data_IF_231893005736
#
_entry.id   IF_231893005736
#
_cell.length_a   1.000
_cell.length_b   1.000
_cell.length_c   1.000
_cell.angle_alpha   90.00
_cell.angle_beta   90.00
_cell.angle_gamma   90.00
#
_symmetry.space_group_name_H-M   'P 1'
#
loop_
_entity.id
_entity.type
_entity.pdbx_description
1 polymer ?
#
# COMPACT_ATOMS: atom_id res chain seq x y z
N UNK A 1 -26.57 20.74 -21.27
CA UNK A 1 -26.95 21.84 -21.95
C UNK A 1 -27.96 23.05 -21.26
N UNK A 2 -27.45 23.78 -20.61
CA UNK A 2 -28.48 24.75 -20.39
C UNK A 2 -27.85 26.06 -19.69
N UNK A 3 -26.93 26.62 -20.66
CA UNK A 3 -26.54 28.16 -20.39
C UNK A 3 -27.45 29.55 -20.11
N UNK A 4 -28.15 29.41 -18.80
CA UNK A 4 -29.40 30.65 -18.41
C UNK A 4 -28.20 31.95 -18.30
N UNK A 5 -28.85 32.87 -19.44
CA UNK A 5 -28.57 33.89 -19.20
C UNK A 5 -28.58 34.91 -18.42
N UNK A 6 -27.85 35.41 -18.08
CA UNK A 6 -27.80 36.31 -16.70
C UNK A 6 -28.28 37.65 -17.47
N UNK A 7 -29.90 38.34 -17.17
CA UNK A 7 -29.74 39.54 -16.94
C UNK A 7 -29.27 40.46 -16.31
N UNK A 8 -28.85 41.22 -16.17
CA UNK A 8 -29.16 42.35 -15.27
C UNK A 8 -30.29 43.41 -15.83
N UNK A 9 -31.34 43.04 -15.26
CA UNK A 9 -32.60 44.43 -14.90
C UNK A 9 -32.43 44.77 -13.89
N UNK A 10 -33.06 45.90 -13.83
CA UNK A 10 -33.14 46.29 -11.98
C UNK A 10 -33.64 45.64 -10.64
N UNK A 11 -33.95 44.21 -11.17
CA UNK A 11 -34.03 43.52 -10.08
C UNK A 11 -32.68 42.49 -10.90
N UNK A 12 -31.59 42.21 -9.42
CA UNK A 12 -31.37 40.44 -9.78
C UNK A 12 -31.75 39.47 -9.57
N UNK A 13 -31.20 39.21 -10.65
CA UNK A 13 -31.91 37.32 -10.92
C UNK A 13 -30.81 36.90 -10.77
N UNK A 14 -31.07 36.19 -9.62
CA UNK A 14 -29.95 34.87 -9.10
C UNK A 14 -30.63 33.22 -9.81
N UNK A 15 -29.87 33.16 -11.03
CA UNK A 15 -30.05 31.74 -11.30
C UNK A 15 -29.07 30.36 -10.49
N UNK A 16 -29.33 29.32 -9.92
CA UNK A 16 -28.86 28.23 -9.61
C UNK A 16 -28.67 26.91 -10.44
N UNK A 17 -27.16 26.56 -11.17
CA UNK A 17 -27.44 25.81 -11.79
C UNK A 17 -26.98 24.39 -10.71
N UNK A 18 -27.69 23.45 -10.68
CA UNK A 18 -27.61 22.25 -9.58
C UNK A 18 -27.03 21.19 -10.92
N UNK A 19 -25.93 20.73 -10.76
CA UNK A 19 -25.62 19.62 -11.09
C UNK A 19 -25.76 18.49 -10.02
N UNK A 20 -26.29 17.66 -10.26
CA UNK A 20 -26.20 16.43 -9.72
C UNK A 20 -25.60 15.82 -9.56
N UNK A 21 -24.96 14.69 -8.37
CA UNK A 21 -24.10 13.90 -8.48
C UNK A 21 -24.88 12.61 -8.77
N UNK A 22 -23.55 11.23 -9.11
CA UNK A 22 -24.49 10.11 -9.47
C UNK A 22 -25.08 9.77 -8.50
N UNK A 23 -25.86 8.57 -8.62
CA UNK A 23 -26.88 8.15 -7.74
C UNK A 23 -27.27 6.32 -8.55
N UNK A 24 -27.00 5.66 -8.23
CA UNK A 24 -27.15 4.19 -8.68
C UNK A 24 -28.86 3.99 -8.74
N UNK A 25 -29.27 4.99 -7.79
CA UNK A 25 -30.81 4.82 -7.27
C UNK A 25 -31.86 5.86 -8.40
N UNK A 26 -32.35 5.53 -9.38
CA UNK A 26 -32.98 6.85 -9.92
C UNK A 26 -33.82 7.17 -9.21
N UNK A 27 -34.78 6.38 -8.05
CA UNK A 27 -35.77 6.80 -6.89
C UNK A 27 -35.31 8.09 -6.18
N UNK A 28 -33.88 8.03 -5.90
CA UNK A 28 -33.30 9.30 -5.20
C UNK A 28 -33.48 10.42 -5.88
N UNK A 29 -33.53 10.92 -7.81
CA UNK A 29 -33.10 11.81 -7.93
C UNK A 29 -34.29 12.50 -7.56
N UNK A 30 -35.21 12.26 -7.73
CA UNK A 30 -36.64 13.37 -7.26
C UNK A 30 -36.75 14.31 -6.13
N UNK A 31 -36.64 13.04 -5.27
CA UNK A 31 -35.96 13.55 -3.82
C UNK A 31 -34.84 14.71 -3.58
N UNK A 32 -34.04 14.34 -4.41
CA UNK A 32 -32.59 15.20 -4.47
C UNK A 32 -32.85 16.57 -4.85
N UNK A 33 -33.52 16.36 -6.20
CA UNK A 33 -33.98 17.68 -6.69
C UNK A 33 -35.10 18.40 -6.24
N UNK A 34 -35.66 18.10 -5.65
CA UNK A 34 -37.09 18.67 -4.75
C UNK A 34 -36.48 19.60 -3.73
N UNK A 35 -35.16 18.91 -2.97
CA UNK A 35 -34.81 19.48 -1.54
C UNK A 35 -33.78 20.74 -2.38
N UNK A 36 -33.72 21.05 -3.43
CA UNK A 36 -33.19 21.97 -3.89
C UNK A 36 -33.79 23.27 -4.75
N UNK A 37 -34.60 22.79 -4.71
CA UNK A 37 -35.91 24.33 -5.96
C UNK A 37 -35.85 25.23 -5.14
N UNK A 38 -35.98 25.71 -4.06
CA UNK A 38 -36.21 26.88 -3.20
C UNK A 38 -34.29 27.76 -3.12
N UNK A 39 -34.18 29.18 -3.23
CA UNK A 39 -32.73 29.37 -2.96
C UNK A 39 -32.79 29.49 -1.50
N UNK A 40 -33.82 29.64 -0.53
CA UNK A 40 -33.45 29.28 0.53
C UNK A 40 -32.77 27.82 1.01
N UNK A 41 -32.92 26.58 0.26
CA UNK A 41 -32.53 25.63 0.81
C UNK A 41 -30.99 25.51 -0.17
N UNK A 42 -30.98 25.85 -0.91
CA UNK A 42 -29.61 25.98 -1.74
C UNK A 42 -28.69 26.51 -1.32
N UNK A 43 -28.99 27.65 -0.18
CA UNK A 43 -28.28 28.59 0.15
C UNK A 43 -27.68 27.53 1.77
N UNK A 44 -28.68 26.79 2.27
CA UNK A 44 -29.02 26.01 3.10
C UNK A 44 -27.79 24.96 3.46
N UNK A 45 -28.08 23.86 2.01
CA UNK A 45 -26.94 23.35 1.64
C UNK A 45 -26.05 23.54 1.59
N UNK A 46 -25.12 24.75 0.73
CA UNK A 46 -24.18 25.33 0.32
C UNK A 46 -23.56 25.66 1.92
N UNK A 47 -24.29 26.10 2.96
CA UNK A 47 -23.94 26.98 4.32
C UNK A 47 -23.51 25.28 5.06
N UNK A 48 -24.18 23.89 4.79
CA UNK A 48 -23.82 23.08 5.25
C UNK A 48 -22.17 21.86 5.17
N UNK A 49 -22.50 22.56 3.76
CA UNK A 49 -21.01 22.26 3.26
C UNK A 49 -19.94 22.79 3.40
N UNK A 50 -20.16 23.62 3.30
CA UNK A 50 -18.86 24.83 3.96
C UNK A 50 -18.67 24.48 5.70
N UNK A 51 -19.41 24.14 6.47
CA UNK A 51 -19.38 23.91 7.93
C UNK A 51 -19.12 22.33 7.84
N UNK A 52 -19.26 21.54 6.83
CA UNK A 52 -18.77 20.17 7.20
C UNK A 52 -16.73 20.35 6.55
N UNK A 53 -16.73 21.12 5.32
CA UNK A 53 -15.23 21.12 5.48
C UNK A 53 -14.23 21.65 6.17
N UNK A 54 -15.23 23.03 6.89
CA UNK A 54 -14.49 23.68 7.93
C UNK A 54 -14.10 22.67 8.88
N UNK A 55 -14.90 21.94 9.38
CA UNK A 55 -14.83 20.73 10.52
C UNK A 55 -13.96 19.50 10.15
N UNK A 56 -14.14 19.33 8.77
CA UNK A 56 -12.96 18.02 8.29
C UNK A 56 -11.84 18.11 8.05
N UNK A 57 -11.63 19.57 7.48
CA UNK A 57 -9.90 20.13 7.43
C UNK A 57 -9.95 21.11 8.20
N UNK A 58 -9.80 20.53 9.90
CA UNK A 58 -10.04 21.25 11.00
C UNK A 58 -8.19 21.96 11.21
N UNK A 59 -7.58 22.45 10.54
CA UNK A 59 -6.30 22.78 10.21
C UNK A 59 -5.74 24.60 9.72
N UNK A 60 -5.45 25.20 10.68
CA UNK A 60 -5.47 26.58 10.25
C UNK A 60 -3.86 26.90 10.18
N UNK A 61 -3.41 27.47 9.36
CA UNK A 61 -2.11 28.21 9.20
C UNK A 61 -2.40 29.65 9.19
N UNK A 62 -1.27 30.55 9.46
CA UNK A 62 -1.32 31.88 9.97
C UNK A 62 0.54 31.83 9.79
N UNK A 63 0.82 31.83 8.49
CA UNK A 63 2.54 32.31 7.98
C UNK A 63 2.46 33.98 7.91
N UNK A 64 1.63 34.80 8.00
CA UNK A 64 1.80 35.89 7.89
C UNK A 64 1.59 36.45 6.19
N UNK A 65 1.31 35.28 5.47
CA UNK A 65 1.08 35.64 3.92
C UNK A 65 -0.43 34.81 3.55
N UNK A 66 -1.61 35.42 3.53
CA UNK A 66 -2.91 34.99 3.02
C UNK A 66 -3.03 34.04 1.92
N UNK A 67 -1.78 33.98 0.68
CA UNK A 67 -1.66 33.36 -0.18
C UNK A 67 -1.26 32.13 -0.16
N UNK A 68 -0.21 32.10 1.09
CA UNK A 68 0.39 30.61 1.22
C UNK A 68 -0.69 30.13 2.47
N UNK A 69 -1.22 30.45 2.97
CA UNK A 69 -2.29 30.38 4.50
C UNK A 69 -3.94 29.95 3.24
N UNK A 70 -3.96 29.88 2.30
CA UNK A 70 -5.55 29.38 1.18
C UNK A 70 -4.17 28.44 0.49
N UNK A 71 -3.19 28.09 0.05
CA UNK A 71 -2.27 27.14 -0.77
C UNK A 71 -2.14 26.13 0.43
N UNK A 72 -1.76 25.93 1.61
CA UNK A 72 -1.93 24.79 2.95
C UNK A 72 -3.49 24.50 3.28
N UNK A 73 -3.95 25.08 2.61
CA UNK A 73 -5.29 24.50 3.24
C UNK A 73 -5.72 23.78 1.88
N UNK A 74 -5.16 24.57 0.70
CA UNK A 74 -5.57 22.99 -0.23
C UNK A 74 -4.86 21.80 -0.26
N UNK A 75 -3.85 22.00 -0.53
CA UNK A 75 -2.99 20.85 0.59
C UNK A 75 -3.51 20.13 1.48
N UNK A 76 -4.22 20.40 2.63
CA UNK A 76 -4.31 19.79 3.90
C UNK A 76 -5.89 18.77 3.11
N UNK A 77 -6.56 19.95 2.44
CA UNK A 77 -7.85 19.05 1.42
C UNK A 77 -7.67 17.73 0.89
N UNK A 78 -6.44 17.82 -0.16
CA UNK A 78 -5.84 16.77 -0.90
C UNK A 78 -6.09 15.19 0.02
N UNK A 79 -5.65 14.91 0.74
CA UNK A 79 -5.89 13.43 1.34
C UNK A 79 -7.39 12.74 1.49
N UNK A 80 -8.42 13.51 1.96
CA UNK A 80 -9.49 13.41 2.18
C UNK A 80 -10.11 13.17 0.72
N UNK A 81 -9.36 13.75 -0.68
CA UNK A 81 -10.29 13.71 -1.79
C UNK A 81 -9.45 12.56 -2.36
N UNK A 82 -8.41 11.94 -1.74
CA UNK A 82 -8.07 10.93 -2.34
C UNK A 82 -8.23 9.49 -1.88
N UNK A 83 -8.64 9.33 -0.42
CA UNK A 83 -9.20 8.72 -0.22
C UNK A 83 -10.77 8.83 -0.90
N UNK A 84 -11.34 9.17 -1.80
CA UNK A 84 -12.35 9.21 -2.07
C UNK A 84 -12.55 9.31 -4.06
N UNK A 85 -11.40 9.72 -4.16
CA UNK A 85 -11.35 9.26 -5.76
C UNK A 85 -9.87 8.51 -6.16
N UNK A 86 -9.03 8.10 -5.08
CA UNK A 86 -7.55 7.71 -5.19
C UNK A 86 -6.60 8.42 -5.61
N UNK A 87 -5.42 8.16 -5.38
CA UNK A 87 -4.16 9.06 -4.99
C UNK A 87 -4.07 9.90 -6.58
N UNK A 88 -4.39 9.32 -7.70
CA UNK A 88 -3.92 9.60 -9.20
C UNK A 88 -4.81 10.72 -9.87
N UNK A 89 -6.22 10.82 -9.26
CA UNK A 89 -7.42 10.83 -9.91
C UNK A 89 -7.50 10.71 -11.55
N UNK A 90 -6.98 9.26 -11.31
CA UNK A 90 -6.87 9.07 -12.92
C UNK A 90 -7.59 7.78 -12.89
N UNK A 91 -8.36 6.91 -11.88
CA UNK A 91 -9.49 5.63 -11.82
C UNK A 91 -9.88 5.28 -13.24
N UNK A 92 -10.67 6.43 -14.06
CA UNK A 92 -11.14 6.33 -14.83
C UNK A 92 -10.56 6.71 -16.47
N UNK A 93 -9.50 7.36 -16.33
CA UNK A 93 -8.51 7.81 -17.43
C UNK A 93 -7.94 6.28 -17.97
N UNK A 94 -8.00 6.17 -17.26
CA UNK A 94 -7.03 4.62 -17.17
C UNK A 94 -7.28 3.58 -17.87
N UNK A 95 -8.11 3.47 -18.97
CA UNK A 95 -8.32 2.48 -20.13
C UNK A 95 -9.77 2.37 -19.57
N UNK A 96 -10.77 3.01 -18.75
CA UNK A 96 -11.89 2.74 -18.06
C UNK A 96 -11.78 1.67 -16.81
N UNK A 97 -10.55 0.89 -16.97
CA UNK A 97 -10.41 0.09 -15.85
C UNK A 97 -10.62 0.66 -13.75
N UNK A 98 -10.42 1.51 -14.14
CA UNK A 98 -10.33 2.51 -12.79
C UNK A 98 -9.04 2.07 -11.43
N UNK A 99 -9.07 1.99 -10.39
CA UNK A 99 -8.00 1.47 -9.46
C UNK A 99 -6.72 2.64 -8.97
N UNK A 100 -6.26 2.39 -7.86
CA UNK A 100 -4.97 3.08 -7.25
C UNK A 100 -3.60 2.01 -7.72
N UNK A 101 -2.51 3.18 -7.82
CA UNK A 101 -1.25 2.39 -7.62
C UNK A 101 -0.68 1.93 -6.51
N UNK A 102 0.13 1.24 -6.34
CA UNK A 102 0.55 0.30 -5.24
C UNK A 102 0.98 1.01 -4.23
N UNK A 103 2.05 2.03 -4.89
CA UNK A 103 2.75 3.09 -3.82
C UNK A 103 1.79 3.97 -3.50
N UNK A 104 1.32 4.51 -4.35
CA UNK A 104 0.09 5.73 -4.02
C UNK A 104 -0.95 5.54 -2.87
N UNK A 105 -1.28 3.99 -2.64
CA UNK A 105 -2.09 3.83 -1.58
C UNK A 105 -1.22 3.94 -0.24
N UNK A 106 -0.59 3.41 0.10
CA UNK A 106 0.28 3.33 0.86
C UNK A 106 1.01 4.96 1.74
N UNK A 107 1.10 5.68 0.51
CA UNK A 107 1.58 7.04 0.41
C UNK A 107 0.02 7.94 1.07
N UNK A 108 -1.03 7.39 0.53
CA UNK A 108 -2.71 8.12 0.75
C UNK A 108 -2.76 7.44 2.45
N UNK A 109 -2.41 6.73 2.79
CA UNK A 109 -2.40 5.97 4.19
C UNK A 109 -1.67 6.65 4.99
N UNK A 110 -0.76 7.33 4.76
CA UNK A 110 0.20 8.13 5.67
C UNK A 110 -0.19 9.60 5.19
N UNK A 111 -1.02 10.29 4.36
CA UNK A 111 -1.25 11.56 4.77
C UNK A 111 -2.86 11.51 5.51
N UNK A 112 -3.52 10.49 5.23
CA UNK A 112 -4.34 10.20 6.17
C UNK A 112 -4.24 9.73 7.61
N UNK A 113 -3.64 9.40 8.25
CA UNK A 113 -2.97 9.15 9.26
C UNK A 113 -3.06 10.55 9.95
N UNK A 114 -2.48 11.85 9.42
CA UNK A 114 -2.71 13.10 10.18
C UNK A 114 -3.66 13.78 10.05
N UNK A 115 -5.00 13.67 8.60
CA UNK A 115 -6.10 14.34 8.67
C UNK A 115 -6.94 13.47 8.82
N UNK A 116 -7.61 12.50 8.56
CA UNK A 116 -8.17 11.55 8.62
C UNK A 116 -8.38 10.22 8.73
N UNK A 117 -7.68 9.90 10.29
CA UNK A 117 -7.14 8.24 10.64
C UNK A 117 -8.34 7.45 10.67
N UNK A 118 -9.60 8.05 10.41
CA UNK A 118 -10.69 6.69 10.61
C UNK A 118 -10.66 5.95 9.24
N UNK A 119 -10.79 4.29 9.81
CA UNK A 119 -10.45 3.23 9.05
C UNK A 119 -9.11 3.09 8.43
N UNK A 120 -7.78 3.82 8.76
CA UNK A 120 -6.49 3.65 7.88
C UNK A 120 -6.19 2.29 8.80
N UNK A 121 -6.45 1.82 9.76
CA UNK A 121 -6.08 0.65 10.12
C UNK A 121 -6.53 -0.58 9.39
N UNK A 122 -7.76 -0.70 9.24
CA UNK A 122 -8.42 -1.60 8.27
C UNK A 122 -8.11 -1.43 6.74
N UNK A 123 -7.56 -0.24 6.09
CA UNK A 123 -7.28 0.07 4.63
C UNK A 123 -6.02 -0.39 4.80
N UNK A 124 -4.65 -0.34 6.05
CA UNK A 124 -3.35 -0.95 6.22
C UNK A 124 -3.74 -2.34 5.87
N UNK A 125 -4.27 -3.09 6.98
CA UNK A 125 -4.62 -4.48 7.01
C UNK A 125 -5.12 -5.20 5.63
N UNK A 126 -6.18 -4.42 5.23
CA UNK A 126 -6.32 -4.84 3.30
C UNK A 126 -5.56 -5.06 2.22
N UNK A 127 -4.98 -4.03 2.61
CA UNK A 127 -3.65 -3.32 1.16
C UNK A 127 -2.59 -4.40 1.66
N UNK A 128 -2.39 -5.39 2.50
CA UNK A 128 -1.23 -6.56 2.55
C UNK A 128 -1.87 -7.46 1.82
N UNK A 129 -3.50 -7.42 1.60
CA UNK A 129 -3.60 -8.91 0.61
C UNK A 129 -3.32 -8.43 -0.71
N UNK A 130 -2.53 -7.71 -1.25
CA UNK A 130 -1.78 -7.62 -2.28
C UNK A 130 -0.63 -7.64 -2.66
N UNK A 131 0.20 -8.23 -1.59
CA UNK A 131 1.73 -8.80 -1.53
C UNK A 131 1.71 -10.43 -1.98
N UNK A 132 2.93 -10.94 -2.65
CA UNK A 132 2.95 -12.18 -3.71
C UNK A 132 3.71 -12.78 -2.38
N UNK A 133 3.45 -14.09 -2.13
CA UNK A 133 4.51 -15.14 -1.73
C UNK A 133 5.74 -14.84 -1.90
N UNK A 134 6.54 -14.05 -3.35
CA UNK A 134 7.68 -13.81 -3.77
C UNK A 134 8.25 -13.01 -2.87
N UNK A 135 7.48 -11.35 -2.18
CA UNK A 135 7.73 -10.34 -2.00
C UNK A 135 7.83 -9.29 -3.16
N UNK A 136 6.83 -9.86 -4.19
CA UNK A 136 6.42 -8.72 -4.57
C UNK A 136 4.91 -8.25 -4.48
N UNK A 137 4.33 -7.38 -5.37
CA UNK A 137 2.88 -7.11 -4.92
C UNK A 137 2.35 -6.87 -6.22
N UNK A 138 0.42 -6.80 -6.41
CA UNK A 138 -0.54 -6.25 -7.16
C UNK A 138 0.29 -4.78 -7.52
N UNK A 139 -0.03 -4.13 -8.57
CA UNK A 139 0.12 -3.34 -9.61
C UNK A 139 -0.43 -2.60 -8.97
N UNK A 140 -1.77 -2.52 -9.34
CA UNK A 140 -2.89 -1.88 -9.04
C UNK A 140 -3.81 -2.21 -8.15
N UNK A 141 -4.82 -1.13 -7.63
CA UNK A 141 -5.47 -1.92 -6.22
C UNK A 141 -6.72 -1.77 -7.48
N UNK A 142 -7.79 -2.81 -6.91
CA UNK A 142 -9.23 -2.90 -7.70
C UNK A 142 -9.89 -1.50 -7.22
N UNK A 143 -11.49 -1.24 -7.67
CA UNK A 143 -12.21 -0.95 -7.18
C UNK A 143 -13.01 -0.68 -5.79
N UNK A 144 -12.92 -1.85 -5.60
CA UNK A 144 -13.65 -2.29 -3.75
C UNK A 144 -12.11 -2.07 -2.79
N UNK A 145 -12.10 -2.29 -1.68
CA UNK A 145 -10.83 -2.66 -0.72
C UNK A 145 -10.94 -3.54 -0.48
N UNK A 146 -9.11 -3.75 -0.40
CA UNK A 146 -8.45 -5.74 -0.74
C UNK A 146 -9.27 -6.04 -1.99
N UNK A 147 -9.42 -5.18 -3.19
CA UNK A 147 -9.52 -5.94 -4.41
C UNK A 147 -8.16 -5.43 -5.44
N UNK A 148 -7.54 -6.74 -5.57
CA UNK A 148 -6.22 -6.51 -6.60
C UNK A 148 -6.01 -6.92 -7.67
N UNK A 149 -5.68 -6.40 -8.62
CA UNK A 149 -5.52 -6.56 -10.31
C UNK A 149 -4.11 -6.66 -10.62
N UNK A 150 -3.21 -7.70 -10.40
CA UNK A 150 -2.21 -7.68 -11.70
C UNK A 150 -1.95 -6.79 -12.62
N UNK A 151 -0.80 -6.31 -13.09
CA UNK A 151 -0.93 -5.09 -13.88
C UNK A 151 -1.88 -5.16 -15.26
N UNK A 152 -1.73 -4.57 -15.67
CA UNK A 152 -2.92 -4.23 -16.95
C UNK A 152 -2.31 -4.96 -18.05
N UNK A 153 -1.26 -5.28 -18.34
CA UNK A 153 -0.65 -5.91 -19.33
C UNK A 153 0.23 -7.26 -19.15
N UNK A 154 -0.39 -7.58 -18.28
CA UNK A 154 0.13 -9.08 -17.21
C UNK A 154 1.87 -8.69 -17.25
N UNK A 155 2.68 -7.25 -17.20
CA UNK A 155 3.57 -6.88 -17.35
C UNK A 155 4.47 -7.23 -15.56
N UNK A 156 4.67 -7.67 -14.95
CA UNK A 156 5.76 -7.96 -13.89
C UNK A 156 6.28 -6.87 -13.86
N UNK A 157 5.74 -6.11 -12.87
CA UNK A 157 6.92 -4.62 -11.93
C UNK A 157 7.21 -4.87 -10.90
N UNK A 158 8.65 -5.24 -10.79
CA UNK A 158 9.65 -5.07 -9.69
C UNK A 158 10.13 -3.94 -9.07
N UNK A 159 9.41 -2.93 -8.54
CA UNK A 159 9.99 -1.85 -8.06
C UNK A 159 10.26 -1.90 -6.64
N UNK A 160 11.59 -1.33 -6.49
CA UNK A 160 12.05 -1.20 -5.23
C UNK A 160 11.53 -0.29 -4.03
N UNK A 161 11.12 0.54 -4.50
CA UNK A 161 10.17 0.87 -3.17
C UNK A 161 9.23 0.65 -2.96
N UNK A 162 8.71 -0.54 -3.67
CA UNK A 162 6.80 -1.25 -3.28
C UNK A 162 6.90 -1.82 -2.04
N UNK A 163 8.34 -2.61 -1.71
CA UNK A 163 8.03 -3.40 -0.27
C UNK A 163 8.68 -2.17 0.92
N UNK A 164 8.63 -1.14 0.78
CA UNK A 164 9.61 0.29 1.06
C UNK A 164 8.50 0.73 2.15
N UNK A 165 7.20 1.22 1.36
CA UNK A 165 6.09 1.71 1.56
C UNK A 165 5.41 0.95 2.81
N UNK A 166 4.53 -0.26 2.57
CA UNK A 166 4.01 -0.52 3.50
C UNK A 166 4.78 -0.85 5.39
N UNK A 167 6.36 -1.29 5.04
CA UNK A 167 6.52 -1.27 6.60
C UNK A 167 6.11 0.20 7.06
N UNK A 168 7.00 0.89 6.23
CA UNK A 168 6.93 2.73 6.67
C UNK A 168 5.48 3.26 7.06
N UNK A 169 4.32 2.73 6.23
CA UNK A 169 3.31 3.22 6.74
C UNK A 169 2.57 2.46 7.68
N UNK A 170 2.96 1.18 8.03
CA UNK A 170 2.80 0.64 9.11
C UNK A 170 2.93 1.23 10.14
N UNK A 171 4.64 1.43 10.37
CA UNK A 171 5.05 2.01 11.47
C UNK A 171 4.97 3.04 12.33
N UNK A 172 4.60 4.04 11.04
CA UNK A 172 3.88 5.29 11.21
C UNK A 172 2.45 5.10 12.39
N UNK A 173 1.69 4.05 11.67
CA UNK A 173 0.57 4.19 12.06
C UNK A 173 0.78 3.11 13.60
N UNK A 174 1.16 2.53 13.59
CA UNK A 174 2.02 1.97 15.27
C UNK A 174 2.49 3.32 16.24
N UNK A 175 3.41 3.97 15.66
CA UNK A 175 3.36 5.11 16.26
C UNK A 175 3.11 5.98 16.98
N UNK A 176 2.10 6.19 16.06
CA UNK A 176 0.56 7.06 16.63
C UNK A 176 -0.33 6.63 17.08
N UNK A 177 -0.84 5.41 17.28
CA UNK A 177 -1.82 4.67 17.87
C UNK A 177 -1.28 3.67 19.01
N UNK A 178 0.36 3.85 19.00
CA UNK A 178 0.54 2.21 20.29
C UNK A 178 -0.19 0.44 19.35
N UNK A 179 -0.67 0.53 18.31
CA UNK A 179 -1.82 -0.56 17.81
C UNK A 179 -0.55 -1.61 17.41
N UNK A 180 0.41 -2.19 19.04
CA UNK A 180 1.02 -3.24 17.99
C UNK A 180 0.06 -4.76 17.82
N UNK A 181 -1.29 -5.06 17.57
CA UNK A 181 -1.89 -6.22 17.67
C UNK A 181 -2.20 -5.92 16.06
N UNK A 182 -2.05 -4.69 15.37
CA UNK A 182 -2.34 -4.91 13.68
C UNK A 182 -1.25 -6.33 13.50
N UNK A 183 -0.27 -6.30 13.98
CA UNK A 183 1.00 -7.19 13.37
C UNK A 183 0.46 -8.36 13.21
N UNK A 184 -0.36 -9.03 14.18
CA UNK A 184 -1.02 -10.55 13.96
C UNK A 184 -2.03 -10.40 13.46
N UNK A 185 -2.68 -9.66 12.53
CA UNK A 185 -3.48 -9.75 11.68
C UNK A 185 -3.52 -10.50 10.24
N UNK A 186 -4.81 -11.68 10.54
CA UNK A 186 -4.14 -12.54 9.06
C UNK A 186 -4.81 -12.00 7.72
N UNK A 187 -4.17 -11.97 6.73
CA UNK A 187 -4.51 -11.57 5.65
C UNK A 187 -3.92 -12.92 4.63
N UNK A 188 -4.14 -12.73 3.45
CA UNK A 188 -4.25 -13.67 2.51
C UNK A 188 -3.21 -13.08 1.65
N UNK A 189 -2.30 -13.97 0.76
CA UNK A 189 -1.50 -13.34 -0.40
C UNK A 189 -1.50 -13.59 -1.36
N UNK A 190 -1.69 -12.15 -2.05
CA UNK A 190 -1.75 -12.35 -3.91
C UNK A 190 -1.64 -13.00 -4.34
N UNK A 191 -2.01 -13.95 -5.83
CA UNK A 191 -1.39 -14.79 -6.36
C UNK A 191 -2.36 -14.18 -7.83
N UNK A 192 -1.60 -14.32 -9.18
CA UNK A 192 -1.52 -14.67 -10.16
C UNK A 192 -0.67 -15.42 -11.31
N UNK A 193 -0.41 -14.63 -12.33
CA UNK A 193 0.41 -15.69 -13.25
C UNK A 193 1.81 -15.36 -13.14
N UNK A 194 2.13 -14.68 -12.66
CA UNK A 194 3.54 -14.46 -12.64
C UNK A 194 4.49 -15.07 -10.98
N UNK A 195 5.64 -15.37 -10.92
CA UNK A 195 6.16 -15.88 -10.22
C UNK A 195 7.88 -15.37 -10.22
N UNK A 196 8.54 -16.10 -8.90
CA UNK A 196 9.80 -15.82 -8.76
C UNK A 196 10.05 -14.41 -9.46
N UNK A 197 9.48 -13.26 -8.73
CA UNK A 197 9.53 -11.58 -8.72
C UNK A 197 9.55 -11.26 -10.00
N UNK A 198 8.80 -12.06 -10.81
CA UNK A 198 8.32 -11.02 -12.19
C UNK A 198 9.88 -12.02 -13.53
N UNK A 199 10.57 -13.38 -12.67
CA UNK A 199 11.18 -13.29 -13.98
C UNK A 199 10.97 -14.82 -14.62
N UNK A 200 9.77 -15.51 -13.86
CA UNK A 200 9.03 -16.48 -14.30
C UNK A 200 7.62 -16.26 -14.53
N UNK A 201 6.84 -17.54 -14.76
CA UNK A 201 5.36 -17.28 -15.19
C UNK A 201 4.84 -18.58 -14.05
N UNK A 202 3.93 -18.42 -13.27
CA UNK A 202 3.54 -19.97 -12.28
C UNK A 202 2.43 -20.76 -13.82
N UNK A 203 2.80 -21.18 -14.46
CA UNK A 203 2.34 -22.59 -15.53
C UNK A 203 0.81 -23.44 -15.04
N UNK A 204 0.65 -23.20 -13.64
CA UNK A 204 -0.64 -24.28 -13.03
C UNK A 204 -1.40 -23.51 -12.88
N UNK A 205 -1.25 -21.79 -12.82
CA UNK A 205 -2.20 -21.07 -11.91
C UNK A 205 -3.03 -20.53 -13.41
N UNK A 206 -4.18 -20.43 -13.26
CA UNK A 206 -5.19 -19.91 -13.97
C UNK A 206 -6.40 -19.25 -13.43
N UNK A 207 -7.72 -18.98 -14.23
CA UNK A 207 -8.79 -17.69 -13.34
C UNK A 207 -9.45 -18.75 -12.40
N UNK A 208 -9.14 -19.87 -12.62
CA UNK A 208 -10.26 -20.71 -11.43
C UNK A 208 -9.72 -21.31 -10.29
N UNK A 209 -8.06 -20.98 -10.46
CA UNK A 209 -7.07 -21.04 -9.08
C UNK A 209 -7.51 -19.84 -8.15
N UNK A 210 -7.95 -18.77 -8.88
CA UNK A 210 -8.64 -17.30 -8.21
C UNK A 210 -7.18 -16.58 -7.87
N UNK A 211 -7.80 -15.52 -7.09
CA UNK A 211 -6.60 -14.10 -7.08
C UNK A 211 -5.79 -14.54 -5.48
N UNK A 212 -5.97 -15.55 -4.79
CA UNK A 212 -5.52 -15.42 -3.79
C UNK A 212 -4.47 -17.09 -3.63
N UNK A 213 -3.13 -16.63 -2.43
CA UNK A 213 -2.34 -17.95 -2.73
C UNK A 213 -3.00 -18.87 -1.84
N UNK A 214 -2.51 -20.39 -2.13
CA UNK A 214 -3.35 -21.49 -1.59
C UNK A 214 -2.19 -22.21 -1.31
N UNK A 215 -2.13 -23.27 -0.31
CA UNK A 215 -1.91 -24.26 -0.41
C UNK A 215 -1.62 -25.33 -0.90
N UNK A 216 -0.83 -26.58 -1.04
CA UNK A 216 -1.13 -28.08 -1.77
C UNK A 216 -2.28 -28.40 -1.69
N UNK A 217 -2.66 -28.34 -0.01
CA UNK A 217 -4.28 -28.42 0.28
C UNK A 217 -5.47 -28.24 -0.80
N UNK A 218 -5.00 -27.12 -1.15
CA UNK A 218 -5.82 -26.40 -2.14
C UNK A 218 -6.68 -25.35 -1.21
N UNK A 219 -6.34 -24.96 0.06
CA UNK A 219 -7.14 -24.10 0.91
C UNK A 219 -5.98 -22.50 1.07
N UNK A 220 -7.10 -21.42 1.02
CA UNK A 220 -6.48 -20.32 0.81
C UNK A 220 -5.54 -20.36 2.36
N UNK A 221 -4.34 -19.52 1.87
CA UNK A 221 -3.01 -19.29 2.94
C UNK A 221 -3.15 -17.81 3.31
N UNK A 222 -3.51 -17.95 4.74
CA UNK A 222 -3.11 -16.79 5.59
C UNK A 222 -1.68 -16.62 6.28
N UNK A 223 -0.83 -15.31 5.82
CA UNK A 223 -0.07 -14.67 7.08
C UNK A 223 -0.46 -13.33 7.78
N UNK A 224 0.00 -13.08 8.52
CA UNK A 224 -0.04 -12.65 9.69
C UNK A 224 0.46 -11.20 8.43
N UNK A 225 0.80 -10.37 9.27
CA UNK A 225 0.85 -8.79 8.96
C UNK A 225 2.44 -8.39 8.81
N UNK A 226 2.70 -8.92 10.32
CA UNK A 226 4.46 -9.34 10.58
C UNK A 226 4.92 -9.89 9.57
N UNK A 227 4.49 -11.29 8.88
CA UNK A 227 4.93 -12.30 8.37
C UNK A 227 5.13 -11.67 6.95
N UNK A 228 4.05 -10.68 6.51
CA UNK A 228 3.94 -9.89 4.70
C UNK A 228 5.23 -8.87 5.07
N UNK A 229 5.61 -8.03 6.04
CA UNK A 229 5.99 -7.16 6.36
C UNK A 229 7.80 -7.68 6.26
N UNK A 230 7.79 -9.13 6.56
CA UNK A 230 9.21 -9.88 6.53
C UNK A 230 9.68 -10.38 5.69
N UNK A 231 8.45 -10.99 5.03
CA UNK A 231 8.80 -11.56 3.82
C UNK A 231 9.47 -10.26 2.67
N UNK A 232 8.54 -9.29 2.53
CA UNK A 232 9.05 -8.50 1.50
C UNK A 232 10.27 -7.81 1.92
N UNK A 233 10.66 -7.73 3.08
CA UNK A 233 12.18 -6.84 3.38
C UNK A 233 12.93 -7.91 3.27
N UNK A 234 12.42 -9.19 3.41
CA UNK A 234 13.75 -9.93 3.48
C UNK A 234 14.03 -10.88 1.84
N UNK A 235 12.86 -10.49 1.28
CA UNK A 235 13.13 -11.04 -0.47
C UNK A 235 13.86 -10.20 -0.94
N UNK A 236 13.65 -8.76 -0.46
CA UNK A 236 14.51 -7.54 -0.78
C UNK A 236 15.93 -7.76 -0.67
N UNK A 237 16.14 -7.99 0.81
CA UNK A 237 17.67 -8.18 1.54
C UNK A 237 18.24 -8.58 0.35
N UNK A 238 17.42 -10.17 0.48
CA UNK A 238 18.84 -11.51 -0.88
C UNK A 238 18.71 -10.43 -2.07
N UNK A 239 17.85 -10.23 -3.04
CA UNK A 239 17.68 -9.67 -3.98
C UNK A 239 18.67 -8.98 -4.29
N UNK A 240 20.19 -8.73 -4.44
CA UNK A 240 21.21 -8.23 -4.76
C UNK A 240 22.12 -8.12 -5.88
N UNK A 241 22.56 -7.30 -6.55
CA UNK A 241 23.40 -7.04 -7.47
C UNK A 241 25.00 -7.65 -7.01
N UNK A 242 26.11 -7.43 -8.15
CA UNK A 242 27.47 -7.86 -8.14
C UNK A 242 28.04 -7.12 -6.85
N UNK A 243 27.93 -5.97 -6.46
CA UNK A 243 28.31 -5.31 -5.33
C UNK A 243 27.66 -5.32 -3.80
N UNK A 244 26.74 -6.63 -4.28
CA UNK A 244 25.93 -6.72 -2.52
C UNK A 244 24.78 -5.39 -2.16
N UNK A 245 24.41 -4.77 -3.28
CA UNK A 245 23.29 -3.64 -2.95
C UNK A 245 22.46 -4.04 -3.89
N UNK A 246 21.05 -3.36 -3.17
CA UNK A 246 19.90 -4.13 -3.73
C UNK A 246 19.93 -4.10 -5.37
N UNK A 247 19.44 -5.19 -6.21
CA UNK A 247 18.98 -4.50 -7.90
C UNK A 247 17.77 -3.30 -7.95
N UNK A 248 18.18 -2.92 -8.82
CA UNK A 248 17.32 -1.94 -9.11
C UNK A 248 16.11 -1.95 -9.70
N UNK A 249 15.72 -2.92 -10.57
CA UNK A 249 14.77 -3.98 -10.93
C UNK A 249 14.41 -2.75 -12.07
N UNK A 250 13.10 -2.53 -12.16
CA UNK A 250 12.29 -1.01 -12.31
C UNK A 250 12.22 -0.19 -11.77
N UNK A 251 12.49 0.78 -11.90
CA UNK A 251 12.86 2.32 -11.55
C UNK A 251 11.10 3.17 -11.10
N UNK A 252 10.34 3.10 -11.81
CA UNK A 252 9.16 3.80 -11.98
C UNK A 252 9.28 5.19 -11.77
N UNK A 253 8.56 5.71 -12.61
CA UNK A 253 8.76 7.31 -12.76
C UNK A 253 9.55 7.65 -13.40
N UNK A 254 11.05 6.86 -13.39
CA UNK A 254 12.24 7.41 -13.63
C UNK A 254 12.70 6.65 -15.03
N UNK A 255 12.49 6.96 -16.00
CA UNK A 255 12.58 5.82 -17.36
C UNK A 255 13.89 5.89 -17.53
N UNK A 256 15.14 6.94 -16.91
CA UNK A 256 16.55 7.26 -17.23
C UNK A 256 17.17 5.81 -16.60
N UNK A 257 16.29 5.25 -15.47
CA UNK A 257 16.99 3.72 -14.68
C UNK A 257 16.46 3.16 -15.02
N UNK A 258 15.31 2.68 -15.79
CA UNK A 258 14.67 1.63 -16.66
C UNK A 258 15.87 1.32 -17.11
N UNK A 259 16.93 1.79 -17.86
CA UNK A 259 17.88 1.37 -19.07
C UNK A 259 19.02 0.42 -18.11
N UNK A 260 19.05 0.48 -16.96
CA UNK A 260 19.59 -0.44 -15.93
C UNK A 260 19.36 -1.41 -15.15
N UNK A 261 17.81 -1.92 -15.85
CA UNK A 261 16.87 -3.02 -14.86
C UNK A 261 17.92 -4.22 -14.86
N UNK A 262 19.04 -4.30 -15.79
CA UNK A 262 19.75 -5.82 -15.73
C UNK A 262 20.87 -6.35 -14.58
N UNK A 263 21.74 -5.00 -14.16
CA UNK A 263 22.83 -4.45 -13.73
C UNK A 263 22.68 -3.62 -12.63
N UNK A 264 21.72 -2.89 -12.47
CA UNK A 264 21.98 -1.73 -12.34
C UNK A 264 21.89 -2.41 -10.04
N UNK A 265 22.21 -1.40 -9.29
CA UNK A 265 22.18 -1.50 -7.92
C UNK A 265 21.58 -0.37 -7.33
N UNK A 266 21.14 -0.02 -6.02
CA UNK A 266 20.74 0.85 -5.54
C UNK A 266 21.38 1.20 -4.16
N UNK A 267 22.50 1.74 -3.57
CA UNK A 267 22.77 2.24 -1.98
C UNK A 267 21.70 2.89 -1.19
N UNK A 268 21.14 3.33 -2.22
CA UNK A 268 19.67 4.22 -1.50
C UNK A 268 18.59 3.36 -0.91
N UNK A 269 18.30 2.84 -1.68
CA UNK A 269 17.19 1.58 -1.37
C UNK A 269 18.32 0.25 -0.44
N UNK A 270 19.16 -0.05 -0.65
CA UNK A 270 20.47 -1.08 0.49
C UNK A 270 20.02 -0.06 1.67
N UNK A 271 20.27 1.21 1.72
CA UNK A 271 20.57 1.65 3.20
C UNK A 271 19.12 1.87 3.78
N UNK A 272 17.69 2.09 3.26
CA UNK A 272 16.16 2.22 3.36
C UNK A 272 16.17 1.03 3.76
N UNK A 273 16.18 0.25 3.39
CA UNK A 273 15.53 -1.26 3.60
C UNK A 273 16.55 -1.94 4.57
N UNK A 274 17.49 -1.77 5.26
CA UNK A 274 18.36 -1.82 6.02
C UNK A 274 17.70 -1.09 7.41
N UNK A 275 17.79 0.09 7.36
CA UNK A 275 17.14 0.71 8.26
C UNK A 275 15.29 0.33 8.52
N UNK A 276 14.27 -0.24 7.37
CA UNK A 276 13.14 -0.85 7.98
C UNK A 276 13.28 -2.62 8.74
N UNK A 277 14.44 -2.95 8.42
CA UNK A 277 14.67 -4.45 8.80
C UNK A 277 15.03 -3.96 10.27
N UNK A 278 16.17 -3.02 10.82
CA UNK A 278 15.85 -2.69 12.01
C UNK A 278 14.92 -1.93 12.80
N UNK A 279 14.04 -1.47 12.35
CA UNK A 279 12.70 -1.05 12.64
C UNK A 279 11.89 -1.69 13.08
N UNK A 280 11.48 -3.04 12.08
CA UNK A 280 10.83 -4.15 12.84
C UNK A 280 11.47 -5.16 13.31
N UNK A 281 12.96 -5.02 13.58
CA UNK A 281 13.45 -5.86 14.44
C UNK A 281 13.14 -4.88 16.08
N UNK A 282 12.97 -3.40 15.58
CA UNK A 282 12.23 -2.78 17.22
C UNK A 282 11.10 -3.23 17.46
N UNK A 283 10.37 -2.94 16.59
CA UNK A 283 8.63 -3.36 16.65
C UNK A 283 8.63 -4.95 17.68
N UNK A 284 9.23 -5.63 16.54
CA UNK A 284 9.16 -7.29 17.52
C UNK A 284 9.54 -6.98 18.67
N UNK A 285 10.65 -6.46 19.19
CA UNK A 285 11.00 -6.26 21.07
C UNK A 285 9.75 -5.56 21.58
N UNK A 286 9.49 -4.38 20.92
CA UNK A 286 7.87 -4.08 21.66
C UNK A 286 7.10 -4.93 21.82
N UNK A 287 6.68 -5.24 20.85
CA UNK A 287 5.61 -6.67 21.02
C UNK A 287 5.62 -7.75 21.65
N UNK A 288 7.25 -7.85 22.01
CA UNK A 288 7.40 -8.85 23.22
C UNK A 288 7.57 -8.34 24.36
N UNK A 289 7.63 -7.04 25.06
CA UNK A 289 7.35 -6.65 26.17
C UNK A 289 6.04 -5.91 26.16
N UNK A 290 5.82 -5.94 25.42
CA UNK A 290 4.14 -4.95 25.63
C UNK A 290 3.27 -6.27 25.73
N UNK A 291 3.37 -7.01 24.97
CA UNK A 291 1.88 -8.71 24.61
C UNK A 291 2.58 -10.11 25.32
N UNK A 292 3.81 -9.69 26.07
CA UNK A 292 4.72 -10.89 26.30
C UNK A 292 4.96 -12.10 25.22
N UNK A 293 4.13 -11.55 24.07
CA UNK A 293 4.29 -12.76 23.16
C UNK A 293 6.37 -12.87 22.60
N UNK A 294 6.11 -14.34 22.95
CA UNK A 294 7.95 -14.49 22.06
C UNK A 294 7.66 -15.28 21.01
N UNK A 295 6.27 -15.45 20.53
CA UNK A 295 6.40 -16.47 19.07
C UNK A 295 5.38 -16.09 18.39
N UNK A 296 5.91 -16.23 16.95
CA UNK A 296 4.74 -16.02 15.95
C UNK A 296 5.20 -16.97 15.19
N UNK A 297 4.22 -17.56 13.92
CA UNK A 297 3.81 -18.17 12.93
C UNK A 297 4.12 -17.67 11.73
N UNK A 298 4.97 -18.27 10.63
CA UNK A 298 5.51 -17.94 9.13
C UNK A 298 5.25 -19.31 8.52
N UNK A 299 5.08 -18.90 7.43
CA UNK A 299 4.98 -20.11 6.22
C UNK A 299 6.80 -20.80 6.43
N UNK A 300 6.37 -22.32 6.55
CA UNK A 300 8.09 -22.90 6.37
C UNK A 300 8.96 -22.61 5.75
N UNK A 301 7.86 -22.06 4.47
CA UNK A 301 8.91 -21.78 3.25
C UNK A 301 10.30 -20.59 3.51
N UNK A 302 9.32 -19.62 4.24
CA UNK A 302 10.80 -18.10 4.89
C UNK A 302 11.43 -18.85 5.82
N UNK A 303 11.15 -20.13 6.37
CA UNK A 303 12.45 -20.41 7.27
C UNK A 303 13.77 -19.89 6.75
N UNK A 304 13.88 -20.51 5.51
CA UNK A 304 15.51 -20.02 5.13
C UNK A 304 15.93 -19.03 5.03
N UNK A 305 15.00 -17.90 4.80
CA UNK A 305 15.01 -16.65 4.55
C UNK A 305 15.73 -15.80 5.65
N UNK A 306 15.18 -16.24 7.00
CA UNK A 306 15.93 -16.49 8.22
C UNK A 306 17.55 -17.21 8.66
N UNK A 307 18.15 -17.88 7.66
CA UNK A 307 19.29 -18.06 7.76
C UNK A 307 20.09 -16.86 7.93
N UNK A 308 21.00 -17.30 8.56
CA UNK A 308 21.85 -15.74 9.00
C UNK A 308 23.23 -15.97 8.88
N UNK A 309 24.03 -15.41 8.94
CA UNK A 309 25.31 -15.23 9.68
C UNK A 309 26.02 -13.76 8.56
N UNK A 310 27.12 -13.21 9.40
CA UNK A 310 27.89 -12.15 8.72
C UNK A 310 28.70 -13.13 7.31
N UNK A 311 29.21 -14.00 7.23
CA UNK A 311 29.58 -14.63 5.83
C UNK A 311 28.88 -15.03 4.85
N UNK A 312 27.09 -15.45 4.97
CA UNK A 312 26.45 -15.16 4.30
C UNK A 312 25.62 -13.88 3.34
N UNK A 313 25.92 -13.09 4.76
CA UNK A 313 25.33 -11.89 4.44
C UNK A 313 26.55 -11.07 3.39
N UNK A 314 27.68 -11.26 3.45
CA UNK A 314 28.94 -10.88 2.42
C UNK A 314 28.26 -11.23 1.65
N UNK A 315 28.24 -12.32 1.41
CA UNK A 315 28.75 -13.37 0.08
C UNK A 315 27.90 -13.06 -1.02
N UNK A 316 27.58 -12.58 -2.21
CA UNK A 316 26.72 -12.37 -3.11
C UNK A 316 25.92 -13.45 -3.84
N UNK A 317 26.41 -14.76 -3.67
CA UNK A 317 26.40 -15.80 -4.62
C UNK A 317 25.20 -16.82 -3.08
N UNK A 318 25.79 -16.72 -2.40
CA UNK A 318 25.28 -17.38 -1.18
C UNK A 318 23.58 -16.89 -0.92
N UNK A 319 23.54 -15.35 -1.13
CA UNK A 319 22.34 -14.83 -1.03
C UNK A 319 21.34 -14.95 -1.84
N UNK A 320 21.90 -15.19 -3.13
CA UNK A 320 20.85 -14.96 -4.33
C UNK A 320 20.77 -16.49 -4.17
N UNK A 321 21.53 -17.80 -4.24
CA UNK A 321 21.43 -19.11 -4.24
C UNK A 321 19.91 -19.15 -3.38
N UNK A 322 19.75 -18.32 -2.30
CA UNK A 322 18.99 -18.50 -0.96
C UNK A 322 17.55 -17.96 -1.55
N UNK A 323 17.59 -16.99 -2.08
CA UNK A 323 16.00 -16.18 -2.58
C UNK A 323 16.06 -17.13 -3.86
N UNK A 324 16.32 -17.71 -4.59
CA UNK A 324 16.43 -18.24 -6.09
C UNK A 324 15.50 -20.14 -5.10
N UNK A 325 16.23 -20.34 -4.03
CA UNK A 325 15.73 -21.93 -3.80
C UNK A 325 14.25 -21.38 -2.90
N UNK A 326 14.00 -20.38 -2.81
CA UNK A 326 12.82 -19.78 -1.54
C UNK A 326 11.53 -19.59 -3.06
N UNK A 327 11.92 -19.07 -4.08
CA UNK A 327 10.99 -18.44 -4.65
C UNK A 327 10.82 -19.98 -6.14
N UNK A 328 11.50 -20.58 -5.89
CA UNK A 328 11.30 -21.96 -6.42
C UNK A 328 10.33 -22.94 -5.58
N UNK A 329 10.32 -22.86 -4.52
CA UNK A 329 9.54 -23.28 -3.15
C UNK A 329 8.06 -22.98 -3.20
N UNK A 330 8.16 -21.41 -3.66
CA UNK A 330 7.01 -20.75 -3.69
C UNK A 330 6.38 -20.67 -4.96
N UNK A 331 6.93 -21.23 -5.89
CA UNK A 331 6.38 -20.46 -7.22
C UNK A 331 4.84 -20.74 -7.56
N UNK A 332 4.31 -21.95 -7.02
CA UNK A 332 2.72 -22.40 -7.08
C UNK A 332 2.27 -22.50 -5.96
N UNK A 333 1.98 -23.60 -5.14
CA UNK A 333 1.56 -23.33 -3.84
C UNK A 333 2.33 -23.46 -3.07
N UNK A 334 2.27 -23.06 -1.75
CA UNK A 334 2.80 -23.62 -0.44
C UNK A 334 2.38 -24.59 0.50
N UNK A 335 3.52 -25.12 0.82
CA UNK A 335 2.98 -26.57 1.85
C UNK A 335 1.69 -26.25 3.05
N UNK A 336 1.64 -25.51 3.16
CA UNK A 336 0.78 -25.47 4.22
C UNK A 336 1.45 -25.38 5.91
N UNK A 337 2.61 -26.01 5.83
CA UNK A 337 3.13 -25.65 6.75
C UNK A 337 3.40 -24.51 7.69
N UNK A 338 3.68 -24.63 8.80
CA UNK A 338 4.08 -23.17 9.56
C UNK A 338 5.10 -23.85 10.46
N UNK A 339 6.25 -22.98 10.54
CA UNK A 339 7.60 -23.08 11.91
C UNK A 339 6.92 -21.95 12.71
N UNK A 340 7.99 -22.18 14.11
CA UNK A 340 7.24 -21.12 14.73
C UNK A 340 8.78 -20.50 15.05
N UNK A 341 8.23 -18.78 14.54
CA UNK A 341 9.81 -18.38 14.43
C UNK A 341 9.66 -17.09 16.47
N UNK A 342 11.08 -17.44 17.16
CA UNK A 342 11.10 -16.70 18.26
C UNK A 342 11.52 -15.53 18.15
N UNK A 343 11.12 -14.64 18.81
CA UNK A 343 11.21 -12.98 18.65
C UNK A 343 12.41 -12.64 18.80
N UNK A 344 13.49 -12.99 19.43
CA UNK A 344 14.88 -12.51 19.87
C UNK A 344 15.80 -13.34 18.73
N UNK A 345 15.34 -14.40 17.88
CA UNK A 345 16.19 -14.99 16.70
C UNK A 345 15.93 -14.04 15.64
N UNK A 346 15.40 -12.99 15.49
CA UNK A 346 15.59 -12.01 14.12
C UNK A 346 17.20 -11.70 14.19
N UNK A 347 17.50 -11.69 13.33
CA UNK A 347 18.92 -11.14 12.69
C UNK A 347 18.63 -9.69 12.97
N UNK A 348 19.57 -9.41 14.46
CA UNK A 348 19.64 -7.91 14.19
C UNK A 348 20.87 -7.85 13.56
N UNK A 349 21.23 -6.52 12.90
CA UNK A 349 22.56 -6.46 12.69
C UNK A 349 23.41 -6.03 13.37
N UNK A 350 22.62 -5.52 14.79
CA UNK A 350 24.05 -5.44 16.20
C UNK A 350 24.62 -6.98 16.64
N UNK A 351 23.96 -8.08 16.19
CA UNK A 351 24.50 -9.50 16.84
C UNK A 351 25.85 -9.90 15.86
N UNK A 352 25.75 -9.44 15.24
CA UNK A 352 27.27 -9.16 14.07
C UNK A 352 28.15 -8.45 15.13
N UNK A 353 28.40 -7.35 15.90
CA UNK A 353 29.48 -6.86 15.73
C UNK A 353 30.04 -7.10 17.32
N UNK A 354 29.04 -8.08 18.35
CA UNK A 354 29.60 -8.49 19.32
C UNK A 354 29.78 -10.07 19.62
N UNK A 355 30.02 -11.07 18.03
CA UNK A 355 30.60 -11.82 17.91
C UNK A 355 31.94 -12.47 17.37
#
# INVERSE_FOLDING_TARGET
RGLGDVYKRQHETVCYLTLGGMTDERSQIEPLTASLRQRSQVKEAYDEVKRYWTKKVNITFKTGNPDADNYLKWITFQPILRRIYGCSFLPYHDYGKGGRGWRDLWQDCLALLLMDPSAVRQMIVDNYGGVRVDGTNATIIGNAQGEFIADRNHITRVWMDHAFWPFVTTKFYIDQTGDLEILFEKVPYFKDLQSKRGTDHDTGWDETYGKCQRTDGGVVYFGSVLEHLLLQNLCAFYDVGAHNEMRLHGADWNDALDMAWENGESVAFTSAYAGNLKEIAHCIRLLEQETGCKRFEIAEEMGMLFAGGRELYENVEKKRGILDVYLEKCAHNLSGQTMICLLYTSPSPRDAHES
#
